data_IF_516723025886
#
_entry.id   IF_516723025886
#
_cell.length_a   1.000
_cell.length_b   1.000
_cell.length_c   1.000
_cell.angle_alpha   90.00
_cell.angle_beta   90.00
_cell.angle_gamma   90.00
#
_symmetry.space_group_name_H-M   'P 1'
#
loop_
_entity.id
_entity.type
_entity.pdbx_description
1 polymer ?
#
# COMPACT_ATOMS: atom_id res chain seq x y z
N UNK A 1 -26.69 -13.13 -7.59
CA UNK A 1 -25.18 -12.31 -8.44
C UNK A 1 -24.78 -10.71 -7.88
N UNK A 2 -23.78 -10.93 -7.68
CA UNK A 2 -23.16 -9.57 -7.87
C UNK A 2 -24.00 -8.56 -6.53
N UNK A 3 -22.60 -8.50 -5.70
CA UNK A 3 -22.84 -7.29 -4.05
C UNK A 3 -23.02 -5.86 -4.33
N UNK A 4 -23.78 -5.31 -3.39
CA UNK A 4 -24.31 -3.78 -3.16
C UNK A 4 -22.89 -2.85 -3.36
N UNK A 5 -23.99 -1.62 -3.98
CA UNK A 5 -22.70 -0.24 -4.08
C UNK A 5 -21.60 0.00 -2.70
N UNK A 6 -20.28 -1.04 -3.35
CA UNK A 6 -19.29 0.30 -2.02
C UNK A 6 -18.37 1.04 -2.87
N UNK A 7 -18.47 1.52 -3.95
CA UNK A 7 -17.86 2.94 -4.87
C UNK A 7 -18.87 3.66 -5.31
N UNK A 8 -18.93 4.61 -4.30
CA UNK A 8 -19.67 5.77 -4.59
C UNK A 8 -18.06 6.93 -4.58
N UNK A 9 -17.23 6.55 -5.55
CA UNK A 9 -15.83 7.17 -5.13
C UNK A 9 -16.00 8.95 -5.64
N UNK A 10 -17.20 9.37 -5.91
CA UNK A 10 -17.17 10.81 -6.86
C UNK A 10 -17.50 11.94 -5.29
N UNK A 11 -17.64 11.21 -4.03
CA UNK A 11 -17.52 12.35 -3.03
C UNK A 11 -16.20 12.50 -2.69
N UNK A 12 -15.00 11.44 -2.79
CA UNK A 12 -13.55 11.88 -2.15
C UNK A 12 -12.76 12.32 -3.92
N UNK A 13 -13.07 12.52 -4.69
CA UNK A 13 -12.70 13.18 -6.20
C UNK A 13 -12.18 14.65 -5.55
N UNK A 14 -12.84 15.57 -4.69
CA UNK A 14 -12.60 16.85 -4.98
C UNK A 14 -10.58 17.16 -4.21
N UNK A 15 -9.88 16.34 -3.42
CA UNK A 15 -9.43 16.45 -2.46
C UNK A 15 -7.53 16.00 -2.99
N UNK A 16 -7.75 14.90 -4.11
CA UNK A 16 -6.30 14.14 -3.94
C UNK A 16 -6.41 13.11 -3.47
N UNK A 17 -6.86 12.46 -2.70
CA UNK A 17 -6.63 11.58 -2.02
C UNK A 17 -7.29 9.99 -2.59
N UNK A 18 -6.66 8.64 -3.18
CA UNK A 18 -7.03 8.04 -2.98
C UNK A 18 -8.34 7.32 -2.20
N UNK A 19 -8.81 6.50 -3.53
CA UNK A 19 -10.39 5.99 -3.02
C UNK A 19 -10.38 5.13 -2.04
N UNK A 20 -9.16 4.08 -1.52
CA UNK A 20 -8.80 3.14 -0.94
C UNK A 20 -7.27 3.08 -0.33
N UNK A 21 -7.41 3.76 1.10
CA UNK A 21 -6.16 3.19 1.73
C UNK A 21 -5.78 1.74 1.97
N UNK A 22 -4.87 1.37 1.79
CA UNK A 22 -4.04 -0.19 1.98
C UNK A 22 -3.96 -0.36 3.53
N UNK A 23 -4.38 -1.37 4.10
CA UNK A 23 -3.45 -1.94 5.71
C UNK A 23 -2.77 -2.59 5.25
N UNK A 24 -1.54 -2.72 6.49
CA UNK A 24 -0.41 -3.61 6.73
C UNK A 24 -1.02 -5.37 6.06
N UNK A 25 -2.13 -5.66 6.36
CA UNK A 25 -2.79 -7.42 5.88
C UNK A 25 -3.19 -7.19 4.50
N UNK A 26 -3.72 -6.30 3.46
CA UNK A 26 -3.66 -6.05 2.09
C UNK A 26 -1.84 -5.87 1.88
N UNK A 27 -1.36 -4.98 2.35
CA UNK A 27 0.44 -5.15 2.03
C UNK A 27 0.78 -7.01 1.63
N UNK A 28 0.62 -7.74 3.47
CA UNK A 28 0.90 -8.82 3.58
C UNK A 28 0.32 -9.87 2.25
N UNK A 29 -1.01 -9.71 1.85
CA UNK A 29 -1.22 -10.36 1.01
C UNK A 29 -1.25 -10.02 -0.48
N UNK A 30 -0.88 -8.98 -1.13
CA UNK A 30 -0.58 -8.03 -2.15
C UNK A 30 0.82 -8.63 -2.41
N UNK A 31 2.05 -8.59 -1.32
CA UNK A 31 3.28 -9.21 -1.91
C UNK A 31 3.75 -10.42 -1.28
N UNK A 32 2.20 -11.44 -0.69
CA UNK A 32 2.52 -12.75 -0.12
C UNK A 32 3.29 -12.90 0.70
N UNK A 33 3.57 -12.08 1.48
CA UNK A 33 4.53 -11.88 2.79
C UNK A 33 3.60 -12.16 4.19
N UNK A 34 3.94 -12.58 4.95
CA UNK A 34 3.52 -12.58 6.34
C UNK A 34 3.73 -11.18 6.78
N UNK A 35 2.79 -10.80 7.74
CA UNK A 35 2.37 -10.03 7.93
C UNK A 35 3.84 -8.97 9.16
N UNK A 36 3.96 -10.05 9.90
CA UNK A 36 5.03 -9.99 10.59
C UNK A 36 6.64 -8.86 9.36
N UNK A 37 6.63 -9.49 8.21
CA UNK A 37 7.53 -9.02 7.29
C UNK A 37 7.10 -7.53 7.11
N UNK A 38 6.12 -7.50 6.93
CA UNK A 38 5.32 -5.82 6.95
C UNK A 38 5.86 -5.07 8.00
N UNK A 39 5.64 -5.46 9.11
CA UNK A 39 6.12 -4.98 9.98
C UNK A 39 7.73 -4.60 10.52
N UNK A 40 8.22 -5.45 9.88
CA UNK A 40 10.02 -5.84 10.23
C UNK A 40 10.66 -4.57 8.80
N UNK A 41 9.81 -4.57 7.85
CA UNK A 41 10.00 -3.46 6.88
C UNK A 41 9.66 -2.25 6.95
N UNK A 42 8.85 -1.78 8.11
CA UNK A 42 8.35 -0.40 8.92
C UNK A 42 9.68 0.12 10.23
N UNK A 43 10.20 -1.36 10.43
CA UNK A 43 10.84 -1.25 11.48
C UNK A 43 12.37 -0.97 10.89
N UNK A 44 12.92 -1.89 9.72
CA UNK A 44 13.98 -1.63 9.10
C UNK A 44 13.94 -0.49 7.83
N UNK A 45 12.91 0.46 8.07
CA UNK A 45 12.87 1.60 6.65
C UNK A 45 13.03 0.98 5.18
N UNK A 46 12.42 -0.14 5.67
CA UNK A 46 12.96 -0.99 4.22
C UNK A 46 11.61 -1.29 3.36
N UNK A 47 10.95 -0.56 2.35
CA UNK A 47 9.46 -1.17 2.08
C UNK A 47 8.99 -0.01 1.58
N UNK A 48 7.70 -0.13 1.01
CA UNK A 48 7.01 0.50 0.46
C UNK A 48 6.32 1.72 1.78
N UNK A 49 6.28 3.47 1.32
CA UNK A 49 6.11 4.24 2.27
C UNK A 49 4.63 4.21 2.42
N UNK A 50 4.61 4.07 4.09
CA UNK A 50 3.50 3.95 5.39
C UNK A 50 3.51 4.78 5.75
N UNK A 51 2.22 5.73 6.23
CA UNK A 51 1.87 6.38 7.30
C UNK A 51 1.32 6.26 8.03
N UNK A 52 1.40 6.64 9.40
CA UNK A 52 0.59 6.33 10.57
C UNK A 52 -0.31 7.18 10.57
N UNK A 53 -1.52 6.45 11.18
CA UNK A 53 -2.77 7.05 11.54
C UNK A 53 -3.43 6.20 12.58
N UNK A 54 -2.99 7.18 13.89
CA UNK A 54 -3.65 6.60 14.92
C UNK A 54 -1.85 5.12 15.61
N UNK A 55 -3.06 4.18 16.16
CA UNK A 55 -2.73 2.84 15.79
C UNK A 55 -2.25 2.01 15.26
N UNK A 56 -2.82 2.68 13.90
CA UNK A 56 -2.79 1.79 12.53
C UNK A 56 -2.39 2.78 11.50
N UNK A 57 -1.94 1.58 10.76
CA UNK A 57 -0.78 1.68 9.50
C UNK A 57 -0.96 1.55 7.94
N UNK A 58 -1.33 3.17 7.36
CA UNK A 58 -2.48 2.97 5.88
C UNK A 58 -0.88 3.19 4.92
N UNK A 59 -1.29 2.58 4.04
CA UNK A 59 -0.71 3.01 2.80
C UNK A 59 -1.33 3.67 1.35
N UNK A 60 -0.55 4.54 0.98
CA UNK A 60 -1.10 4.76 -0.62
C UNK A 60 -1.35 3.51 -1.67
N UNK A 61 -2.12 3.25 -1.92
CA UNK A 61 -1.86 2.03 -2.85
C UNK A 61 -1.10 2.57 -4.33
N UNK A 62 -1.06 3.92 -4.85
CA UNK A 62 0.10 4.73 -5.36
C UNK A 62 1.59 4.71 -5.38
N UNK A 63 1.38 4.73 -3.94
CA UNK A 63 2.92 4.75 -3.26
C UNK A 63 3.91 3.22 -3.02
N UNK A 64 2.78 2.86 -2.98
CA UNK A 64 3.16 1.40 -3.14
C UNK A 64 3.13 0.52 -4.44
N UNK A 65 2.31 1.37 -5.33
CA UNK A 65 2.87 1.27 -6.58
C UNK A 65 4.05 1.21 -7.15
N UNK A 66 4.59 2.89 -7.22
CA UNK A 66 5.82 3.67 -6.97
C UNK A 66 6.88 2.80 -6.55
N UNK A 67 6.23 2.68 -5.00
CA UNK A 67 7.78 1.39 -4.61
C UNK A 67 8.27 0.65 -5.19
N UNK A 68 7.35 -0.25 -5.68
CA UNK A 68 7.51 -1.58 -6.72
C UNK A 68 8.30 -1.61 -7.71
N UNK A 69 8.04 -0.50 -8.44
CA UNK A 69 8.15 -0.08 -9.81
C UNK A 69 9.89 0.71 -9.91
N UNK A 70 10.41 1.65 -8.67
CA UNK A 70 11.51 1.38 -8.43
C UNK A 70 12.18 0.55 -7.65
N UNK A 71 11.74 -0.43 -7.22
CA UNK A 71 12.34 -2.02 -6.55
C UNK A 71 12.99 -2.37 -7.68
N UNK A 72 11.65 -2.80 -8.76
CA UNK A 72 11.89 -3.29 -10.01
C UNK A 72 13.65 -2.83 -10.56
N UNK A 73 13.30 -1.57 -10.96
CA UNK A 73 14.36 -1.00 -11.87
C UNK A 73 15.79 -0.85 -10.88
N UNK A 74 15.53 -1.04 -9.96
CA UNK A 74 16.82 -1.30 -8.81
C UNK A 74 17.63 -2.43 -8.92
N UNK A 75 17.05 -3.29 -8.85
CA UNK A 75 17.17 -4.49 -9.22
C UNK A 75 17.72 -5.02 -10.70
N UNK A 76 16.76 -4.43 -11.69
CA UNK A 76 17.30 -4.49 -13.01
C UNK A 76 19.04 -4.08 -13.12
N UNK A 77 19.11 -2.36 -12.30
CA UNK A 77 20.77 -2.33 -12.59
C UNK A 77 21.07 -2.53 -11.49
N UNK A 78 20.99 -3.76 -10.93
CA UNK A 78 21.52 -4.51 -10.12
C UNK A 78 22.31 -5.61 -10.52
N UNK A 79 22.09 -6.10 -11.59
CA UNK A 79 22.51 -6.84 -12.65
C UNK A 79 23.32 -7.06 -13.53
#
# INVERSE_FOLDING_TARGET
>A
MSAPARDDPRAILRGGLPDRYLTADDIAVIFKVPKETVYQWRKKRIGPPGFRIGKYIRYDPADVHDYVTQRKDADRYAA
#
